data_IF_982069546958
#
_entry.id   IF_982069546958
#
_cell.length_a   1.000
_cell.length_b   1.000
_cell.length_c   1.000
_cell.angle_alpha   90.00
_cell.angle_beta   90.00
_cell.angle_gamma   90.00
#
_symmetry.space_group_name_H-M   'P 1'
#
loop_
_entity.id
_entity.type
_entity.pdbx_description
1 polymer ?
#
# COMPACT_ATOMS: atom_id res chain seq x y z
N UNK A 1 -11.20 16.72 -0.79
CA UNK A 1 -11.29 17.28 0.48
C UNK A 1 -11.25 18.74 -0.54
N UNK A 2 -12.34 19.56 0.08
CA UNK A 2 -12.73 20.60 -0.33
C UNK A 2 -11.49 21.65 -0.33
N UNK A 3 -11.35 22.72 -1.33
CA UNK A 3 -10.44 23.46 -1.79
C UNK A 3 -10.40 24.46 -0.36
N UNK A 4 -9.00 24.86 0.22
CA UNK A 4 -9.03 25.52 1.30
C UNK A 4 -9.51 24.85 2.67
N UNK A 5 -9.92 23.57 2.65
CA UNK A 5 -10.13 22.84 3.73
C UNK A 5 -9.51 21.87 4.37
N UNK A 6 -10.05 20.69 5.48
CA UNK A 6 -9.36 19.64 5.56
C UNK A 6 -10.48 18.94 5.87
N UNK A 7 -9.90 17.35 5.65
CA UNK A 7 -11.66 16.42 6.35
C UNK A 7 -10.11 15.46 7.23
N UNK A 8 -11.18 15.19 8.36
CA UNK A 8 -10.52 13.87 9.53
C UNK A 8 -11.18 12.64 8.99
N UNK A 9 -10.41 11.37 9.02
CA UNK A 9 -10.91 10.01 8.74
C UNK A 9 -10.58 9.18 9.78
N UNK A 10 -11.21 8.39 10.75
CA UNK A 10 -10.64 7.30 11.43
C UNK A 10 -10.73 6.14 11.05
N UNK A 11 -9.90 5.57 10.73
CA UNK A 11 -9.87 4.33 10.53
C UNK A 11 -9.06 2.82 11.30
N UNK A 12 -9.59 1.99 11.22
CA UNK A 12 -8.68 0.70 12.18
C UNK A 12 -7.66 0.05 11.18
N UNK A 13 -6.66 -0.06 11.66
CA UNK A 13 -5.70 -0.88 11.26
C UNK A 13 -5.22 -1.83 11.51
N UNK A 14 -6.36 -2.69 10.80
CA UNK A 14 -6.54 -4.31 11.22
C UNK A 14 -6.09 -5.87 10.25
N UNK A 15 -5.47 -5.15 8.87
CA UNK A 15 -5.25 -5.47 7.40
C UNK A 15 -3.76 -5.52 7.44
N UNK A 16 -3.09 -6.84 7.35
CA UNK A 16 -2.02 -6.15 7.27
C UNK A 16 -1.16 -6.56 6.03
N UNK A 17 -0.19 -5.02 5.57
CA UNK A 17 -0.19 -5.17 4.21
C UNK A 17 0.55 -4.29 3.96
N UNK A 18 0.93 -3.59 2.73
CA UNK A 18 1.06 -2.31 2.36
C UNK A 18 0.16 -1.98 1.58
N UNK A 19 -0.39 -0.42 1.95
CA UNK A 19 -1.74 -0.03 1.53
C UNK A 19 -1.07 1.74 0.62
N UNK A 20 -1.56 1.96 -0.52
CA UNK A 20 -1.83 3.01 -1.28
C UNK A 20 -2.90 3.87 -0.92
N UNK A 21 -2.46 5.21 -0.76
CA UNK A 21 -3.23 6.28 0.31
C UNK A 21 -2.77 7.43 -1.32
N UNK A 22 -3.99 7.70 -1.76
CA UNK A 22 -4.07 9.06 -2.87
C UNK A 22 -5.10 9.15 -3.16
N UNK A 23 -4.43 10.85 -4.04
CA UNK A 23 -5.65 11.19 -4.78
C UNK A 23 -6.16 10.64 -5.80
N UNK A 24 -7.42 10.54 -5.87
CA UNK A 24 -8.39 9.33 -7.24
C UNK A 24 -8.47 9.99 -8.35
N UNK A 25 -8.09 11.42 -8.55
CA UNK A 25 -7.72 11.81 -9.85
C UNK A 25 -6.14 11.78 -10.25
N UNK A 26 -6.51 11.23 -11.23
CA UNK A 26 -5.21 10.86 -12.31
C UNK A 26 -4.03 11.58 -12.62
N UNK A 27 -4.28 13.06 -13.13
CA UNK A 27 -3.23 13.61 -13.21
C UNK A 27 -2.40 14.19 -11.76
N UNK A 28 -3.49 14.35 -10.86
CA UNK A 28 -2.50 14.24 -9.39
C UNK A 28 -1.68 13.34 -8.82
N UNK A 29 -2.08 11.51 -8.75
CA UNK A 29 -1.93 10.91 -8.83
C UNK A 29 -0.55 10.37 -9.80
N UNK A 30 -0.41 10.78 -10.97
CA UNK A 30 0.51 10.70 -11.78
C UNK A 30 1.38 11.97 -11.73
N UNK A 31 1.46 12.65 -10.83
CA UNK A 31 2.01 14.04 -10.51
C UNK A 31 2.91 13.73 -8.75
N UNK A 32 2.34 12.19 -8.84
CA UNK A 32 2.91 11.82 -7.24
C UNK A 32 1.90 12.17 -6.11
N UNK A 33 0.62 12.63 -5.90
CA UNK A 33 0.10 12.54 -4.81
C UNK A 33 -0.50 11.72 -4.05
N UNK A 34 0.11 10.96 -3.58
CA UNK A 34 0.37 9.17 -3.13
C UNK A 34 1.61 8.98 -1.51
N UNK A 35 0.67 8.32 -1.11
CA UNK A 35 1.43 7.86 0.11
C UNK A 35 1.73 6.24 0.28
N UNK A 36 2.41 6.23 0.96
CA UNK A 36 2.13 4.10 1.30
C UNK A 36 2.13 4.03 2.58
N UNK A 37 1.25 3.33 2.83
CA UNK A 37 1.78 2.87 4.75
C UNK A 37 1.68 1.52 4.39
N UNK A 38 2.31 0.94 5.50
CA UNK A 38 2.91 -0.56 5.62
C UNK A 38 2.14 -0.84 7.42
N UNK A 39 1.36 -1.56 6.93
CA UNK A 39 0.35 -2.43 8.70
C UNK A 39 1.53 -3.61 8.82
N UNK A 40 1.86 -3.46 9.72
CA UNK A 40 3.06 -4.88 9.99
C UNK A 40 2.11 -5.46 11.39
N UNK A 41 2.25 -6.87 11.78
CA UNK A 41 1.44 -7.38 12.87
C UNK A 41 2.28 -7.60 13.77
N UNK A 42 2.68 -7.30 14.87
CA UNK A 42 3.55 -7.39 15.85
C UNK A 42 3.31 -8.95 16.69
N UNK A 43 2.21 -9.42 16.69
CA UNK A 43 1.71 -10.79 17.41
C UNK A 43 2.45 -11.58 16.58
N UNK A 44 2.70 -12.74 17.64
CA UNK A 44 3.36 -14.20 17.54
C UNK A 44 2.06 -14.85 16.93
N UNK A 45 1.01 -14.63 16.09
CA UNK A 45 -0.20 -15.36 15.16
C UNK A 45 0.01 -15.47 14.20
N UNK A 46 -0.58 -15.94 13.05
CA UNK A 46 -0.48 -16.52 11.58
C UNK A 46 -1.02 -15.95 10.85
N UNK A 47 -1.67 -14.58 11.60
CA UNK A 47 -2.05 -13.26 10.47
C UNK A 47 -0.71 -12.56 9.86
N UNK A 48 -0.10 -12.99 8.73
CA UNK A 48 0.86 -12.49 8.09
C UNK A 48 0.46 -11.89 7.18
N UNK A 49 1.20 -11.06 6.33
CA UNK A 49 1.00 -10.82 4.84
C UNK A 49 1.21 -12.17 4.08
N UNK A 50 0.35 -12.32 2.90
CA UNK A 50 0.43 -13.45 2.37
C UNK A 50 1.21 -13.72 1.48
N UNK A 51 1.75 -14.65 0.76
CA UNK A 51 3.40 -14.47 -0.30
C UNK A 51 2.44 -14.16 -1.32
N UNK A 52 3.48 -13.62 -1.83
CA UNK A 52 3.22 -13.17 -3.64
C UNK A 52 2.86 -14.46 -4.23
N UNK A 53 1.66 -14.49 -4.66
CA UNK A 53 1.35 -15.25 -6.00
C UNK A 53 2.10 -15.77 -6.53
N UNK A 54 1.99 -16.91 -7.55
CA UNK A 54 2.99 -17.44 -8.23
C UNK A 54 2.92 -16.57 -9.67
N UNK A 55 2.55 -16.16 -9.93
CA UNK A 55 2.42 -15.14 -11.17
C UNK A 55 2.75 -13.46 -10.98
N UNK A 56 3.71 -13.40 -9.42
CA UNK A 56 4.01 -12.24 -9.26
C UNK A 56 5.59 -11.65 -10.32
N UNK A 57 5.31 -10.03 -10.77
CA UNK A 57 6.51 -9.98 -11.65
C UNK A 57 7.49 -9.58 -10.81
N UNK A 58 8.59 -9.93 -10.91
CA UNK A 58 10.04 -9.40 -10.47
C UNK A 58 10.41 -8.51 -10.80
N UNK A 59 11.14 -6.94 -10.46
CA UNK A 59 11.58 -6.06 -10.94
C UNK A 59 12.96 -5.68 -10.39
N UNK A 60 14.00 -5.23 -10.80
CA UNK A 60 14.56 -4.54 -10.41
C UNK A 60 16.03 -4.96 -9.68
N UNK A 61 15.92 -5.38 -8.79
CA UNK A 61 17.21 -6.46 -8.01
C UNK A 61 16.92 -7.36 -7.88
N UNK A 62 15.30 -7.81 -7.86
CA UNK A 62 14.46 -9.25 -7.60
C UNK A 62 14.43 -9.46 -8.68
N UNK A 63 14.73 -9.26 -10.10
CA UNK A 63 14.69 -9.67 -11.59
C UNK A 63 15.30 -11.02 -11.09
N UNK A 64 16.31 -11.26 -10.54
CA UNK A 64 16.73 -12.86 -10.37
C UNK A 64 15.55 -14.34 -9.71
N UNK A 65 14.88 -13.70 -9.22
CA UNK A 65 13.68 -14.39 -8.79
C UNK A 65 12.59 -14.61 -10.02
N UNK A 66 12.82 -14.39 -11.13
CA UNK A 66 11.67 -14.42 -12.45
C UNK A 66 12.10 -15.41 -12.97
N UNK A 67 11.98 -16.52 -12.74
CA UNK A 67 11.82 -17.98 -13.21
C UNK A 67 11.29 -17.63 -14.91
#
# INVERSE_FOLDING_TARGET
VFPGGWTAILVYLDNVGMWNLRAENLDSWYLGQELYMRVVNPEINNKTELTPPDNAIFCGALKYMQQ
#
